data_IF_030343497372
#
_entry.id   IF_030343497372
#
_cell.length_a   1.000
_cell.length_b   1.000
_cell.length_c   1.000
_cell.angle_alpha   90.00
_cell.angle_beta   90.00
_cell.angle_gamma   90.00
#
_symmetry.space_group_name_H-M   'P 1'
#
loop_
_entity.id
_entity.type
_entity.pdbx_description
1 polymer ?
#
# COMPACT_ATOMS: atom_id res chain seq x y z
N UNK A 1 12.17 -15.30 4.00
CA UNK A 1 12.19 -13.75 4.24
C UNK A 1 13.32 -13.33 5.74
N UNK A 2 14.36 -14.12 5.98
CA UNK A 2 15.09 -13.69 6.98
C UNK A 2 15.51 -12.26 6.99
N UNK A 3 16.18 -11.75 5.53
CA UNK A 3 17.17 -10.74 5.10
C UNK A 3 15.77 -9.71 5.32
N UNK A 4 15.09 -9.28 5.43
CA UNK A 4 14.15 -8.22 5.36
C UNK A 4 14.36 -7.69 6.08
N UNK A 5 14.27 -6.07 6.19
CA UNK A 5 14.81 -5.56 7.56
C UNK A 5 13.77 -4.16 7.62
N UNK A 6 12.60 -4.57 7.99
CA UNK A 6 11.16 -3.49 7.74
C UNK A 6 11.68 -2.11 8.07
N UNK A 7 12.74 -1.45 8.99
CA UNK A 7 12.71 -0.35 10.05
C UNK A 7 14.24 0.54 9.03
N UNK A 8 14.97 -0.81 8.55
CA UNK A 8 16.43 -0.02 7.61
C UNK A 8 16.35 -0.81 6.69
N UNK A 9 17.48 -0.15 5.59
CA UNK A 9 17.91 -1.25 4.80
C UNK A 9 19.15 -2.26 4.90
N UNK A 10 19.61 -2.79 3.52
CA UNK A 10 20.51 -3.70 3.92
C UNK A 10 22.39 -2.98 4.13
N UNK A 11 23.27 -3.63 3.30
CA UNK A 11 24.67 -3.20 3.22
C UNK A 11 24.15 -3.01 1.89
N UNK A 12 25.29 -1.65 1.47
CA UNK A 12 25.79 -1.71 0.06
C UNK A 12 27.22 -1.35 -0.19
N UNK A 13 27.96 -2.73 -0.41
CA UNK A 13 29.51 -2.68 -0.40
C UNK A 13 29.89 -2.56 0.75
N UNK A 14 29.87 -2.92 1.54
CA UNK A 14 30.17 -3.00 2.73
C UNK A 14 29.77 -1.77 3.69
N UNK A 15 29.46 -1.44 3.41
CA UNK A 15 28.77 0.58 3.75
C UNK A 15 27.45 0.22 4.22
N UNK A 16 26.87 0.29 5.80
CA UNK A 16 25.67 0.11 6.16
C UNK A 16 24.63 1.07 5.75
N UNK A 17 23.20 0.66 5.24
CA UNK A 17 22.32 1.80 4.82
C UNK A 17 22.25 3.00 6.08
N UNK A 18 22.39 4.20 5.34
CA UNK A 18 22.27 5.29 5.96
C UNK A 18 20.62 5.71 6.83
N UNK A 19 20.41 6.25 7.79
CA UNK A 19 19.22 7.34 8.21
C UNK A 19 18.30 7.34 7.15
N UNK A 20 19.15 8.25 5.97
CA UNK A 20 18.46 8.80 5.42
C UNK A 20 17.56 8.29 4.04
N UNK A 21 18.04 7.05 3.94
CA UNK A 21 17.33 6.29 2.81
C UNK A 21 16.42 5.59 2.89
N UNK A 22 15.36 5.12 2.14
CA UNK A 22 14.23 4.53 2.34
C UNK A 22 14.31 3.18 2.94
N UNK A 23 13.35 2.68 4.08
CA UNK A 23 13.75 1.17 4.09
C UNK A 23 13.35 0.03 3.57
N UNK A 24 13.70 -1.14 3.70
CA UNK A 24 12.87 -2.21 3.27
C UNK A 24 10.91 -1.87 2.48
N UNK A 25 10.90 -1.37 4.06
CA UNK A 25 9.00 -1.52 3.86
C UNK A 25 8.90 -0.22 3.07
N UNK A 26 9.49 0.75 2.87
CA UNK A 26 9.52 1.84 2.08
C UNK A 26 9.36 1.85 0.60
N UNK A 27 10.20 0.64 0.26
CA UNK A 27 11.04 0.47 -0.94
C UNK A 27 9.80 -0.43 -1.82
N UNK A 28 9.59 -1.53 -0.53
CA UNK A 28 8.08 -2.77 -1.23
C UNK A 28 6.77 -2.10 -1.71
N UNK A 29 6.49 -0.88 -0.94
CA UNK A 29 5.56 0.04 -0.69
C UNK A 29 5.07 1.09 -2.39
N UNK A 30 6.60 1.28 -1.90
CA UNK A 30 6.80 2.00 -3.08
C UNK A 30 6.44 1.44 -4.68
N UNK A 31 7.31 0.37 -4.65
CA UNK A 31 7.28 -1.09 -5.36
C UNK A 31 5.46 -1.26 -5.88
N UNK A 32 4.79 -1.50 -4.71
CA UNK A 32 3.63 -1.89 -4.61
C UNK A 32 2.80 -0.64 -5.60
N UNK A 33 2.95 0.56 -4.91
CA UNK A 33 2.53 1.62 -5.64
C UNK A 33 2.60 2.14 -7.34
N UNK A 34 3.96 1.80 -7.24
CA UNK A 34 4.62 2.20 -9.15
C UNK A 34 3.94 1.08 -10.02
N UNK A 35 3.61 -0.33 -9.47
CA UNK A 35 2.71 -1.37 -10.09
C UNK A 35 1.40 -1.12 -10.32
N UNK A 36 0.54 -0.62 -9.22
CA UNK A 36 -0.38 0.13 -9.57
C UNK A 36 -1.09 1.09 -10.09
N UNK A 37 0.16 2.31 -10.41
CA UNK A 37 0.17 3.54 -10.81
C UNK A 37 0.19 2.89 -12.10
N UNK A 38 0.83 1.95 -12.99
CA UNK A 38 0.81 1.40 -14.00
C UNK A 38 -0.45 0.57 -14.68
N UNK A 39 -1.24 0.24 -13.66
CA UNK A 39 -2.19 -0.89 -14.16
C UNK A 39 -3.38 -0.04 -14.21
N UNK A 40 -3.46 0.65 -13.34
CA UNK A 40 -4.68 2.09 -13.43
C UNK A 40 -4.60 3.19 -14.54
N UNK A 41 -6.18 3.17 -14.71
CA UNK A 41 -6.20 4.42 -15.82
C UNK A 41 -5.83 5.63 -15.28
N UNK A 42 -5.52 6.63 -16.03
CA UNK A 42 -5.10 7.85 -15.43
C UNK A 42 -6.97 8.24 -15.61
N UNK A 43 -7.71 8.62 -14.36
CA UNK A 43 -9.00 9.30 -14.45
C UNK A 43 -8.85 10.45 -14.65
N UNK A 44 -10.42 11.13 -15.60
CA UNK A 44 -10.22 12.73 -16.33
C UNK A 44 -10.22 13.59 -14.81
N UNK A 45 -10.71 13.44 -13.69
CA UNK A 45 -10.90 14.23 -12.53
C UNK A 45 -9.31 14.54 -12.20
N UNK A 46 -8.29 13.92 -12.66
CA UNK A 46 -7.23 13.76 -12.05
C UNK A 46 -6.15 13.92 -13.10
N UNK A 47 -6.49 14.95 -14.04
CA UNK A 47 -5.63 15.18 -15.63
C UNK A 47 -4.19 15.41 -15.00
N UNK A 48 -3.99 16.13 -13.82
CA UNK A 48 -2.15 16.54 -13.31
C UNK A 48 -1.40 15.16 -12.67
N UNK A 49 -2.23 14.08 -12.47
CA UNK A 49 -1.16 13.60 -11.81
C UNK A 49 -1.33 12.26 -12.32
N UNK A 50 0.16 12.07 -12.47
CA UNK A 50 0.90 10.69 -13.41
C UNK A 50 0.41 9.30 -12.27
N UNK A 51 0.05 9.42 -11.28
CA UNK A 51 0.27 8.32 -10.24
C UNK A 51 -1.12 7.83 -9.85
N UNK A 52 -2.15 7.43 -10.86
CA UNK A 52 -3.48 7.73 -10.00
C UNK A 52 -3.48 6.49 -8.46
N UNK A 53 -3.31 5.71 -8.41
CA UNK A 53 -3.13 4.65 -7.00
C UNK A 53 -1.97 5.53 -5.92
N UNK A 54 -0.90 6.25 -6.03
CA UNK A 54 -0.58 6.91 -4.86
C UNK A 54 -0.68 8.01 -4.70
N UNK A 55 -1.46 8.73 -5.34
CA UNK A 55 -2.60 9.94 -5.19
C UNK A 55 -3.63 9.72 -4.60
N UNK A 56 -4.14 8.68 -4.74
CA UNK A 56 -5.98 8.25 -4.36
C UNK A 56 -6.12 7.45 -2.98
N UNK A 57 -4.51 6.54 -3.13
CA UNK A 57 -4.81 5.34 -2.23
C UNK A 57 -3.55 5.51 -1.43
N UNK A 58 -2.77 6.30 -0.89
CA UNK A 58 -1.42 6.62 0.21
C UNK A 58 -2.06 7.85 0.16
N UNK A 59 -1.30 8.36 1.76
CA UNK A 59 -1.93 9.12 1.97
C UNK A 59 -0.64 9.83 3.41
N UNK A 60 0.02 10.62 3.69
CA UNK A 60 0.88 11.03 5.03
C UNK A 60 0.31 11.04 6.38
N UNK A 61 -1.14 11.31 6.32
CA UNK A 61 -2.00 11.31 7.46
C UNK A 61 -3.05 11.19 7.09
N UNK A 62 -4.14 10.81 8.36
CA UNK A 62 -5.56 10.91 7.98
C UNK A 62 -6.54 11.54 7.53
N UNK A 63 -5.84 13.14 8.07
CA UNK A 63 -6.21 14.27 7.45
C UNK A 63 -6.36 14.86 5.93
N UNK A 64 -4.78 14.12 5.25
CA UNK A 64 -5.39 14.24 3.89
C UNK A 64 -5.74 12.70 3.29
N UNK A 65 -6.39 12.10 3.99
CA UNK A 65 -7.54 10.49 3.47
C UNK A 65 -8.71 11.25 3.67
N UNK A 66 -9.38 11.90 4.35
CA UNK A 66 -10.45 11.93 4.81
C UNK A 66 -11.94 11.91 3.59
N UNK A 67 -11.29 12.50 2.41
CA UNK A 67 -11.94 12.53 1.27
C UNK A 67 -12.34 10.55 0.53
N UNK A 68 -11.24 10.12 1.12
CA UNK A 68 -11.13 8.83 0.01
C UNK A 68 -12.22 7.65 1.47
N UNK A 69 -13.02 6.68 0.59
CA UNK A 69 -13.35 5.43 1.13
C UNK A 69 -12.22 4.45 1.63
N UNK A 70 -11.19 4.12 1.40
CA UNK A 70 -9.71 3.29 1.72
C UNK A 70 -9.02 4.03 1.16
N UNK A 71 -7.43 4.09 2.15
CA UNK A 71 -5.98 3.99 2.11
C UNK A 71 -5.32 3.50 2.35
N UNK A 72 -4.14 3.15 2.44
CA UNK A 72 -3.07 3.04 3.51
C UNK A 72 -2.45 4.43 3.73
N UNK A 73 -2.32 4.49 5.04
CA UNK A 73 -2.14 5.78 5.69
C UNK A 73 -0.54 5.66 6.11
N UNK A 74 0.29 5.99 5.84
CA UNK A 74 1.65 6.14 6.42
C UNK A 74 1.91 7.03 7.70
N UNK A 75 1.62 6.48 8.51
CA UNK A 75 1.69 7.11 10.02
C UNK A 75 2.74 7.97 10.83
N UNK A 76 4.36 6.79 10.51
CA UNK A 76 5.49 6.93 10.74
C UNK A 76 5.94 6.84 9.20
N UNK A 77 7.75 7.74 9.22
CA UNK A 77 8.50 6.81 8.47
C UNK A 77 9.29 6.33 9.57
N UNK A 78 10.01 7.02 10.44
CA UNK A 78 11.27 5.86 11.22
C UNK A 78 10.95 5.65 12.59
N UNK A 79 10.29 4.81 12.86
CA UNK A 79 10.20 3.32 12.30
C UNK A 79 9.42 3.37 11.64
N UNK A 80 8.96 2.81 10.40
CA UNK A 80 7.43 3.01 9.27
C UNK A 80 6.63 2.29 9.71
N UNK A 81 5.25 3.12 9.72
CA UNK A 81 4.55 2.60 10.52
C UNK A 81 2.84 3.28 9.28
N UNK A 82 1.97 1.40 9.25
CA UNK A 82 1.29 1.96 8.10
C UNK A 82 -0.20 1.57 8.44
N UNK A 83 -1.10 2.21 8.75
CA UNK A 83 -2.17 1.69 9.12
C UNK A 83 -3.40 1.80 7.53
N UNK A 84 -4.62 1.30 8.02
CA UNK A 84 -5.12 1.78 7.11
C UNK A 84 -6.81 2.91 7.57
N UNK A 85 -6.93 3.62 6.59
CA UNK A 85 -8.16 4.82 6.55
C UNK A 85 -9.93 3.27 5.97
N UNK A 86 -10.57 3.11 6.23
CA UNK A 86 -11.93 3.02 5.95
C UNK A 86 -13.09 3.76 6.83
N UNK A 87 -13.29 4.12 5.48
CA UNK A 87 -14.72 5.13 5.77
C UNK A 87 -14.84 5.96 6.37
N UNK A 88 -13.68 7.15 6.33
CA UNK A 88 -13.32 7.90 7.09
C UNK A 88 -12.33 7.79 8.71
N UNK A 89 -12.67 6.66 9.27
CA UNK A 89 -11.87 5.82 10.32
C UNK A 89 -10.63 5.31 9.98
N UNK A 90 -9.61 5.59 10.84
CA UNK A 90 -8.59 5.17 10.80
C UNK A 90 -8.36 3.53 11.53
N UNK A 91 -8.27 2.71 11.18
CA UNK A 91 -7.94 1.50 11.73
C UNK A 91 -6.56 0.95 12.07
N UNK A 92 -6.21 1.23 12.76
CA UNK A 92 -4.75 1.04 13.60
C UNK A 92 -4.46 -0.59 13.51
N UNK A 93 -2.93 -0.56 12.84
CA UNK A 93 -2.46 -1.82 12.44
C UNK A 93 -1.79 -2.03 13.62
N UNK A 94 -1.40 -3.20 14.09
CA UNK A 94 0.49 -3.43 15.08
C UNK A 94 1.70 -2.91 14.73
N UNK A 95 2.47 -2.68 15.06
CA UNK A 95 3.42 -2.19 14.48
C UNK A 95 4.83 -3.25 14.27
N UNK A 96 5.64 -3.09 14.06
CA UNK A 96 6.68 -4.14 13.73
C UNK A 96 6.88 -4.70 12.40
N UNK A 97 7.29 -5.46 11.94
CA UNK A 97 8.58 -6.31 10.98
C UNK A 97 7.04 -6.58 9.76
N UNK A 98 5.60 -7.12 9.88
CA UNK A 98 4.63 -7.69 9.59
C UNK A 98 3.55 -6.29 9.13
N UNK A 99 4.18 -5.49 9.76
CA UNK A 99 3.40 -3.90 9.60
C UNK A 99 2.49 -3.64 8.11
N UNK A 100 3.65 -3.85 7.14
CA UNK A 100 3.54 -3.18 5.79
C UNK A 100 2.08 -4.50 4.98
N UNK A 101 3.15 -5.71 5.43
CA UNK A 101 1.99 -6.78 4.90
C UNK A 101 0.85 -6.90 5.26
N UNK A 102 0.77 -6.47 6.63
CA UNK A 102 -0.48 -6.65 6.89
C UNK A 102 -1.80 -5.60 6.41
N UNK A 103 -0.85 -4.20 6.57
CA UNK A 103 -1.36 -2.70 6.04
C UNK A 103 -2.22 -3.47 4.78
N UNK A 104 -1.01 -3.92 3.16
CA UNK A 104 -1.17 -4.68 2.02
C UNK A 104 -1.92 -5.52 1.91
N UNK A 105 -2.16 -6.38 2.76
CA UNK A 105 -3.32 -7.50 2.68
C UNK A 105 -4.67 -6.88 3.11
N UNK A 106 -4.87 -5.94 4.41
CA UNK A 106 -5.92 -5.54 4.36
C UNK A 106 -6.76 -4.84 3.82
N UNK A 107 -5.85 -4.09 3.24
CA UNK A 107 -6.10 -2.86 1.43
C UNK A 107 -6.81 -3.75 0.75
N UNK A 108 -6.32 -4.63 0.74
CA UNK A 108 -6.71 -6.16 -0.97
C UNK A 108 -7.76 -6.41 -0.12
N UNK A 109 -8.48 -6.86 0.77
CA UNK A 109 -9.35 -7.10 1.46
C UNK A 109 -10.46 -6.10 1.12
N UNK A 110 -9.89 -5.00 2.14
CA UNK A 110 -11.27 -4.23 1.90
C UNK A 110 -11.51 -3.83 0.44
N UNK A 111 -10.95 -3.77 -0.70
CA UNK A 111 -10.82 -3.46 -1.94
C UNK A 111 -12.27 -4.73 -2.70
N UNK A 112 -11.67 -5.81 -1.80
CA UNK A 112 -12.47 -7.03 -1.97
C UNK A 112 -13.69 -6.88 -1.75
N UNK A 113 -14.36 -6.65 -0.44
CA UNK A 113 -15.12 -6.41 0.21
C UNK A 113 -16.43 -4.99 -0.01
N UNK A 114 -15.84 -4.05 0.00
CA UNK A 114 -16.43 -2.51 0.13
C UNK A 114 -16.19 -2.19 -1.26
N UNK A 115 -15.47 -2.82 -2.03
CA UNK A 115 -15.31 -2.08 -3.68
C UNK A 115 -15.90 -3.21 -4.80
N UNK A 116 -15.94 -4.31 -4.23
CA UNK A 116 -16.36 -5.65 -4.94
C UNK A 116 -15.45 -5.96 -5.74
N UNK A 117 -14.15 -5.65 -5.37
CA UNK A 117 -12.75 -6.12 -5.95
C UNK A 117 -12.17 -4.84 -7.06
N UNK A 118 -12.54 -3.87 -6.92
CA UNK A 118 -12.43 -2.76 -8.10
C UNK A 118 -11.81 -2.00 -7.23
N UNK A 119 -11.04 -1.15 -8.13
CA UNK A 119 -9.61 -0.24 -8.40
C UNK A 119 -10.05 1.03 -9.38
N UNK A 120 -10.66 1.85 -8.71
CA UNK A 120 -11.66 2.80 -9.89
C UNK A 120 -12.56 2.06 -10.71
N UNK A 121 -11.56 1.94 -11.70
CA UNK A 121 -12.40 1.28 -12.81
C UNK A 121 -11.65 -0.28 -13.66
N UNK A 122 -10.76 -0.66 -12.68
CA UNK A 122 -9.74 -1.90 -13.00
C UNK A 122 -10.08 -3.05 -11.64
N UNK A 123 -10.82 -4.25 -12.32
CA UNK A 123 -10.71 -5.37 -11.42
C UNK A 123 -9.29 -5.62 -10.94
N UNK A 124 -9.39 -5.75 -9.97
CA UNK A 124 -8.51 -6.59 -9.10
C UNK A 124 -8.65 -8.26 -8.73
N UNK A 125 -9.45 -8.66 -9.48
CA UNK A 125 -9.96 -10.23 -10.06
C UNK A 125 -9.50 -10.78 -11.02
N UNK A 126 -9.56 -12.25 -11.09
CA UNK A 126 -9.40 -12.63 -12.38
C UNK A 126 -9.59 -12.47 -14.01
N UNK A 127 -10.72 -11.33 -14.28
CA UNK A 127 -10.30 -10.86 -15.28
C UNK A 127 -9.60 -9.43 -15.61
N UNK A 128 -8.90 -8.87 -14.64
CA UNK A 128 -8.21 -7.53 -14.43
C UNK A 128 -7.20 -8.23 -13.72
N UNK A 129 -5.78 -7.40 -13.07
CA UNK A 129 -5.35 -7.46 -12.26
C UNK A 129 -4.74 -8.87 -11.68
N UNK A 130 -5.62 -9.50 -11.25
CA UNK A 130 -5.48 -10.71 -10.98
C UNK A 130 -4.82 -10.73 -9.55
N UNK A 131 -5.03 -9.99 -8.51
CA UNK A 131 -4.47 -9.67 -7.17
C UNK A 131 -4.85 -9.84 -6.15
N UNK A 132 -6.35 -10.51 -6.44
CA UNK A 132 -7.33 -11.03 -5.14
C UNK A 132 -6.75 -12.51 -4.78
N UNK A 133 -6.28 -13.36 -5.93
CA UNK A 133 -5.70 -14.56 -5.61
C UNK A 133 -5.08 -14.51 -4.50
N UNK A 134 -4.12 -13.16 -4.32
CA UNK A 134 -3.15 -13.84 -3.23
C UNK A 134 -3.93 -13.76 -1.49
N UNK A 135 -5.10 -13.27 -1.67
CA UNK A 135 -6.05 -13.77 -0.19
C UNK A 135 -7.58 -14.12 -0.59
N UNK A 136 -7.57 -14.77 -1.54
CA UNK A 136 -8.53 -16.05 -2.20
C UNK A 136 -8.36 -16.84 -2.08
N UNK A 137 -8.02 -18.06 -0.81
CA UNK A 137 -7.93 -19.12 -0.36
C UNK A 137 -8.94 -19.73 -1.35
N UNK A 138 -8.57 -20.99 -2.31
CA UNK A 138 -9.37 -22.18 -2.64
C UNK A 138 -9.19 -23.29 -1.91
N UNK A 139 -9.43 -23.45 -0.84
CA UNK A 139 -9.62 -23.93 0.81
C UNK A 139 -8.56 -25.49 0.53
N UNK A 140 -7.66 -25.27 2.09
CA UNK A 140 -7.53 -26.68 2.09
C UNK A 140 -8.52 -27.72 1.89
#
# INVERSE_FOLDING_TARGET
MGDFKWNVGGEIGGKPWERGYPTDAELLLHLFATYLDLQLPLSPCNSDTSKPFSSNYIAESPGAAKQRKIAIIRHSLNPPHYNLLIDGEVQEIPTGRNNLFYAVVLFLYCVKVYEHGMLGRISLGKHGIDMLWIIDDKGF
#
